data_IF_263735747351
#
_entry.id   IF_263735747351
#
_cell.length_a   1.000
_cell.length_b   1.000
_cell.length_c   1.000
_cell.angle_alpha   90.00
_cell.angle_beta   90.00
_cell.angle_gamma   90.00
#
_symmetry.space_group_name_H-M   'P 1'
#
loop_
_entity.id
_entity.type
_entity.pdbx_description
1 polymer ?
#
# COMPACT_ATOMS: atom_id res chain seq x y z
N UNK A 1 8.27 0.62 -14.71
CA UNK A 1 7.17 -0.23 -14.95
C UNK A 1 7.35 -1.78 -14.94
N UNK A 2 6.52 -3.14 -14.17
CA UNK A 2 6.61 -4.05 -15.06
C UNK A 2 4.65 -4.38 -14.78
N UNK A 3 4.64 -4.71 -15.90
CA UNK A 3 3.23 -5.53 -16.00
C UNK A 3 2.96 -6.81 -15.95
N UNK A 4 1.92 -7.67 -14.65
CA UNK A 4 2.21 -8.82 -14.90
C UNK A 4 0.68 -9.13 -15.54
N UNK A 5 0.54 -9.74 -16.62
CA UNK A 5 -0.76 -9.94 -17.63
C UNK A 5 -1.54 -11.68 -17.04
N UNK A 6 -2.40 -11.80 -17.01
CA UNK A 6 -3.47 -13.07 -16.78
C UNK A 6 -3.24 -14.20 -18.60
N UNK A 7 -2.73 -15.03 -18.26
CA UNK A 7 -2.54 -16.04 -19.39
C UNK A 7 -4.14 -16.32 -20.00
N UNK A 8 -4.92 -15.83 -19.81
CA UNK A 8 -6.10 -16.36 -19.83
C UNK A 8 -6.70 -15.48 -21.20
N UNK A 9 -8.11 -15.52 -21.69
CA UNK A 9 -8.54 -14.44 -22.16
C UNK A 9 -9.17 -13.48 -21.97
N UNK A 10 -9.02 -12.06 -22.00
CA UNK A 10 -9.76 -10.91 -21.08
C UNK A 10 -11.06 -11.24 -21.36
N UNK A 11 -11.90 -11.09 -19.97
CA UNK A 11 -13.56 -10.46 -20.23
C UNK A 11 -13.38 -8.94 -21.67
N UNK A 12 -14.44 -9.39 -21.56
CA UNK A 12 -15.37 -8.78 -22.73
C UNK A 12 -15.31 -6.90 -22.67
N UNK A 13 -15.37 -6.48 -20.79
CA UNK A 13 -14.80 -5.22 -20.73
C UNK A 13 -13.51 -5.08 -20.40
N UNK A 14 -12.72 -5.84 -20.79
CA UNK A 14 -11.37 -5.63 -20.19
C UNK A 14 -10.69 -6.71 -19.16
N UNK A 15 -9.60 -6.96 -18.58
CA UNK A 15 -9.11 -6.86 -17.51
C UNK A 15 -9.25 -5.91 -15.93
N UNK A 16 -9.43 -6.17 -15.18
CA UNK A 16 -9.22 -5.37 -13.40
C UNK A 16 -8.17 -4.66 -14.06
N UNK A 17 -7.74 -3.92 -13.13
CA UNK A 17 -6.06 -3.38 -12.93
C UNK A 17 -6.17 -3.07 -11.41
N UNK A 18 -5.06 -3.50 -11.40
CA UNK A 18 -4.09 -3.34 -9.50
C UNK A 18 -2.87 -2.41 -10.39
N UNK A 19 -2.39 -1.67 -9.43
CA UNK A 19 -1.57 -0.55 -9.17
C UNK A 19 -0.51 -1.34 -7.73
N UNK A 20 0.49 -1.85 -7.55
CA UNK A 20 1.17 -2.19 -6.75
C UNK A 20 2.27 -1.74 -6.45
N UNK A 21 2.83 -1.01 -5.09
CA UNK A 21 3.89 -0.39 -4.95
C UNK A 21 4.49 -0.92 -3.99
N UNK A 22 5.82 -1.49 -4.13
CA UNK A 22 7.04 -2.28 -3.51
C UNK A 22 7.38 -1.70 -1.78
N UNK A 23 7.55 -2.65 -1.20
CA UNK A 23 7.87 -2.00 -0.16
C UNK A 23 9.36 -1.80 0.49
N UNK A 24 10.47 -1.35 1.28
CA UNK A 24 11.42 -1.02 1.67
C UNK A 24 12.05 0.14 2.34
N UNK A 25 11.11 0.57 2.35
CA UNK A 25 11.55 2.13 3.61
C UNK A 25 11.51 2.83 2.13
N UNK A 26 11.34 3.21 1.12
CA UNK A 26 11.60 4.16 0.33
C UNK A 26 13.05 4.24 -0.13
N UNK A 27 13.56 3.33 0.68
CA UNK A 27 15.28 3.63 -0.01
C UNK A 27 15.61 2.04 -0.42
N UNK A 28 14.68 0.72 -0.47
CA UNK A 28 15.37 -0.24 -1.18
C UNK A 28 14.15 -1.03 -1.62
N UNK A 29 14.73 -2.00 -2.73
CA UNK A 29 13.59 -2.82 -3.23
C UNK A 29 13.66 -2.06 -5.29
N UNK A 30 13.05 -2.63 -5.44
CA UNK A 30 12.92 -2.68 -7.16
C UNK A 30 11.53 -3.45 -7.94
N UNK A 31 11.62 -3.44 -8.91
CA UNK A 31 10.52 -4.19 -9.67
C UNK A 31 10.36 -5.78 -9.34
N UNK A 32 11.35 -6.37 -8.98
CA UNK A 32 11.28 -7.77 -8.56
C UNK A 32 11.19 -8.10 -7.23
N UNK A 33 11.75 -7.12 -6.22
CA UNK A 33 11.41 -7.21 -4.80
C UNK A 33 9.81 -7.93 -4.20
N UNK A 34 8.65 -7.83 -5.14
CA UNK A 34 7.65 -8.61 -4.57
C UNK A 34 6.66 -9.45 -5.64
N UNK A 35 7.44 -10.78 -6.55
CA UNK A 35 7.24 -10.57 -7.71
C UNK A 35 5.74 -11.81 -7.21
N UNK A 36 6.03 -12.33 -5.91
CA UNK A 36 5.26 -13.82 -5.97
C UNK A 36 3.90 -13.30 -5.53
N UNK A 37 3.81 -11.81 -4.85
CA UNK A 37 2.79 -11.01 -4.44
C UNK A 37 1.79 -10.60 -5.53
N UNK A 38 2.60 -10.01 -6.52
CA UNK A 38 1.94 -9.80 -7.79
C UNK A 38 1.70 -10.55 -8.46
N UNK A 39 2.60 -12.04 -8.65
CA UNK A 39 2.36 -13.01 -9.83
C UNK A 39 1.05 -13.66 -9.03
N UNK A 40 0.50 -13.94 -7.62
CA UNK A 40 -0.84 -14.21 -6.95
C UNK A 40 -1.56 -13.79 -7.13
N UNK A 41 -1.55 -12.05 -7.24
CA UNK A 41 -2.68 -11.51 -7.44
C UNK A 41 -3.25 -11.69 -8.68
N UNK A 42 -1.91 -11.39 -9.72
CA UNK A 42 -2.14 -11.38 -11.22
C UNK A 42 -3.37 -12.55 -11.62
N UNK A 43 -2.85 -13.97 -10.90
CA UNK A 43 -3.15 -15.43 -11.45
C UNK A 43 -5.00 -15.95 -11.10
N UNK A 44 -4.98 -14.85 -9.64
CA UNK A 44 -6.05 -15.42 -8.72
C UNK A 44 -7.27 -13.91 -8.66
N UNK A 45 -6.55 -13.10 -9.06
CA UNK A 45 -7.66 -12.09 -8.78
C UNK A 45 -8.28 -11.45 -10.42
N UNK A 46 -7.49 -12.47 -11.11
CA UNK A 46 -7.47 -12.05 -12.61
C UNK A 46 -7.32 -11.00 -13.01
N UNK A 47 -6.50 -10.39 -12.70
CA UNK A 47 -5.72 -8.66 -12.85
C UNK A 47 -4.64 -8.43 -13.44
N UNK A 48 -4.48 -7.73 -14.26
CA UNK A 48 -3.35 -7.05 -14.74
C UNK A 48 -2.73 -6.42 -13.30
N UNK A 49 -1.52 -6.35 -13.24
CA UNK A 49 -1.15 -5.99 -11.89
C UNK A 49 0.35 -5.25 -12.02
N UNK A 50 0.41 -3.64 -12.34
CA UNK A 50 1.43 -2.53 -12.71
C UNK A 50 2.11 -2.73 -11.44
N UNK A 51 3.64 -2.78 -11.43
CA UNK A 51 4.43 -2.25 -10.47
C UNK A 51 5.11 -1.49 -11.03
N UNK A 52 5.47 0.05 -9.62
CA UNK A 52 6.39 0.74 -10.65
C UNK A 52 7.82 0.97 -9.76
N UNK A 53 8.63 1.25 -10.06
CA UNK A 53 10.19 1.39 -9.94
C UNK A 53 10.28 3.05 -9.45
N UNK A 54 9.56 3.20 -8.26
CA UNK A 54 9.59 4.86 -8.18
C UNK A 54 11.17 5.01 -7.47
N UNK A 55 11.33 6.05 -7.68
CA UNK A 55 12.85 6.90 -7.41
C UNK A 55 12.90 6.60 -6.07
N UNK A 56 14.03 6.34 -5.23
CA UNK A 56 14.13 6.16 -4.01
C UNK A 56 14.85 6.88 -3.59
N UNK A 57 15.16 6.94 -1.98
CA UNK A 57 16.08 7.78 -0.68
C UNK A 57 17.01 7.34 -0.98
N UNK A 58 18.11 7.96 -0.40
CA UNK A 58 18.19 9.32 -0.25
C UNK A 58 18.71 10.09 -1.90
N UNK A 59 18.50 9.45 -2.83
CA UNK A 59 18.81 10.16 -4.25
C UNK A 59 17.52 10.83 -4.23
N UNK A 60 16.40 10.31 -4.26
CA UNK A 60 15.43 10.99 -4.80
C UNK A 60 14.05 10.99 -3.82
N UNK A 61 14.41 11.84 -2.68
CA UNK A 61 13.58 12.09 -1.59
C UNK A 61 11.85 12.66 -1.70
N UNK A 62 10.79 12.43 -0.45
CA UNK A 62 9.78 12.44 -1.01
C UNK A 62 9.93 14.12 -1.57
N UNK A 63 8.96 14.34 -2.50
CA UNK A 63 8.17 13.82 -3.04
C UNK A 63 8.22 13.28 -4.17
N UNK A 64 9.48 12.64 -4.68
CA UNK A 64 9.54 12.00 -5.93
C UNK A 64 8.63 10.59 -6.00
N UNK A 65 9.21 9.53 -4.92
CA UNK A 65 8.18 8.57 -4.83
C UNK A 65 6.49 8.51 -5.11
N UNK A 66 6.43 9.89 -4.39
CA UNK A 66 4.96 10.15 -5.01
C UNK A 66 4.60 10.31 -6.62
N UNK A 67 5.43 11.30 -7.10
CA UNK A 67 5.31 11.67 -8.41
C UNK A 67 5.24 10.73 -9.28
N UNK A 68 6.45 10.00 -9.08
CA UNK A 68 6.49 8.64 -10.03
C UNK A 68 5.11 7.94 -9.77
N UNK A 69 4.75 7.52 -8.76
CA UNK A 69 3.65 6.64 -8.33
C UNK A 69 2.20 7.43 -9.35
N UNK A 70 2.22 8.54 -8.93
CA UNK A 70 1.01 9.25 -9.62
C UNK A 70 1.15 9.29 -11.34
N UNK A 71 2.13 9.31 -11.47
CA UNK A 71 2.11 9.43 -13.42
C UNK A 71 2.11 7.59 -13.45
N UNK A 72 2.22 6.90 -12.83
CA UNK A 72 2.04 5.35 -13.51
C UNK A 72 0.39 5.19 -13.13
N UNK A 73 -0.07 5.61 -12.33
CA UNK A 73 -1.93 5.73 -11.82
C UNK A 73 -2.26 6.32 -13.54
N UNK A 74 -1.92 7.63 -13.66
CA UNK A 74 -2.21 8.27 -15.01
C UNK A 74 -2.27 7.78 -16.38
N UNK A 75 -0.64 7.11 -16.68
CA UNK A 75 -0.66 6.42 -17.78
C UNK A 75 -1.22 5.20 -17.97
N UNK A 76 -1.70 4.41 -16.64
CA UNK A 76 -2.26 2.99 -16.30
C UNK A 76 -3.53 3.34 -17.16
N UNK A 77 -4.48 4.81 -16.61
CA UNK A 77 -5.63 4.51 -17.03
C UNK A 77 -5.71 5.73 -17.98
N UNK A 78 -4.82 6.21 -18.99
CA UNK A 78 -4.78 6.51 -20.32
C UNK A 78 -3.96 5.89 -21.26
N UNK A 79 -3.52 5.67 -22.00
CA UNK A 79 -2.51 5.20 -23.14
C UNK A 79 -2.30 3.48 -22.47
N UNK A 80 -2.17 3.30 -20.83
CA UNK A 80 -1.80 1.81 -20.91
C UNK A 80 -3.56 0.95 -20.88
N UNK A 81 -4.52 2.07 -20.50
CA UNK A 81 -5.96 1.13 -20.67
C UNK A 81 -6.17 0.39 -22.14
N UNK A 82 -5.96 1.02 -23.60
CA UNK A 82 -5.59 0.14 -24.66
C UNK A 82 -4.43 -0.55 -25.00
N UNK A 83 -3.58 -0.49 -24.33
CA UNK A 83 -2.30 -1.13 -24.89
C UNK A 83 -2.77 -2.57 -23.40
N UNK A 84 -3.03 -2.99 -22.44
CA UNK A 84 -3.35 -3.98 -21.60
C UNK A 84 -4.42 -4.14 -21.76
N UNK A 85 -5.81 -3.73 -22.33
CA UNK A 85 -7.14 -3.57 -22.40
C UNK A 85 -7.85 -3.91 -21.20
N UNK A 86 -7.77 -2.76 -20.44
CA UNK A 86 -7.85 -2.14 -18.63
C UNK A 86 -9.75 -2.14 -18.78
N UNK A 87 -10.44 -3.11 -17.83
CA UNK A 87 -11.80 -2.31 -17.20
C UNK A 87 -11.68 -1.49 -15.98
N UNK A 88 -11.27 0.24 -16.27
CA UNK A 88 -11.16 1.53 -15.88
C UNK A 88 -12.41 1.19 -14.46
N UNK A 89 -13.65 0.61 -14.92
CA UNK A 89 -14.33 0.43 -13.32
C UNK A 89 -14.16 -0.54 -12.48
N UNK A 90 -12.65 -0.99 -12.54
CA UNK A 90 -12.73 -2.31 -11.75
C UNK A 90 -10.81 -1.70 -11.13
N UNK A 91 -10.69 -0.62 -10.52
CA UNK A 91 -9.33 -0.47 -10.32
C UNK A 91 -9.07 -0.75 -8.53
N UNK A 92 -7.83 -1.08 -8.35
CA UNK A 92 -7.40 -1.22 -6.75
C UNK A 92 -6.02 -0.43 -7.32
N UNK A 93 -5.67 -0.11 -5.69
CA UNK A 93 -4.10 0.20 -5.26
C UNK A 93 -3.79 -0.25 -4.05
N UNK A 94 -2.82 -0.67 -4.26
CA UNK A 94 -2.26 -1.22 -2.54
C UNK A 94 -0.60 -1.46 -2.97
N UNK A 95 -0.01 -2.19 -1.79
CA UNK A 95 1.15 -2.13 -1.71
C UNK A 95 1.62 -2.56 0.00
N UNK A 96 3.06 -2.49 -0.01
CA UNK A 96 3.46 -2.96 1.45
C UNK A 96 4.11 -2.37 2.19
N UNK A 97 4.40 -1.84 3.49
CA UNK A 97 4.96 -0.63 4.30
C UNK A 97 5.29 0.51 3.49
N UNK A 98 6.44 0.53 3.16
CA UNK A 98 6.15 1.97 2.36
C UNK A 98 5.38 2.56 1.25
N UNK A 99 5.31 1.19 0.07
CA UNK A 99 4.92 1.07 -0.63
C UNK A 99 3.56 1.20 -0.38
N UNK A 100 2.76 0.67 1.16
CA UNK A 100 1.65 1.08 1.31
C UNK A 100 1.36 2.21 1.47
N UNK A 101 2.33 3.09 2.37
CA UNK A 101 2.21 4.46 2.47
C UNK A 101 1.96 5.16 1.15
N UNK A 102 2.70 5.32 0.30
CA UNK A 102 2.42 5.33 -1.47
C UNK A 102 1.15 5.15 -1.68
N UNK A 103 0.55 3.90 -1.62
CA UNK A 103 -0.79 3.58 -1.84
C UNK A 103 -1.74 4.55 -1.74
N UNK A 104 -1.59 4.52 -0.01
CA UNK A 104 -2.56 5.50 0.78
C UNK A 104 -2.71 7.31 0.04
N UNK A 105 -1.65 7.44 -0.20
CA UNK A 105 -1.35 8.74 -0.62
C UNK A 105 -1.89 8.29 -2.02
N UNK A 106 -2.06 7.96 -2.80
CA UNK A 106 -1.98 7.75 -4.18
C UNK A 106 -3.62 7.72 -4.07
N UNK A 107 -4.01 6.69 -3.39
CA UNK A 107 -5.51 6.79 -3.11
C UNK A 107 -6.56 8.15 -2.75
N UNK A 108 -5.95 8.45 -2.00
CA UNK A 108 -6.50 9.93 -1.45
C UNK A 108 -6.04 11.04 -2.35
N UNK A 109 -5.24 10.91 -2.96
CA UNK A 109 -5.12 12.01 -4.62
C UNK A 109 -5.93 11.69 -5.74
N UNK A 110 -6.44 10.50 -5.45
CA UNK A 110 -7.01 10.36 -6.57
C UNK A 110 -8.66 10.56 -6.36
N UNK A 111 -9.02 10.22 -4.78
CA UNK A 111 -10.20 10.51 -4.48
C UNK A 111 -10.35 12.08 -4.31
N UNK A 112 -9.64 13.21 -4.43
CA UNK A 112 -9.35 14.82 -4.50
C UNK A 112 -9.46 15.06 -6.11
N UNK A 113 -8.49 14.23 -6.75
CA UNK A 113 -8.63 14.61 -7.90
C UNK A 113 -9.88 14.29 -8.73
N UNK A 114 -10.97 13.30 -8.42
CA UNK A 114 -11.62 12.72 -9.11
C UNK A 114 -11.60 12.07 -10.21
N UNK A 115 -10.02 11.66 -10.32
CA UNK A 115 -9.20 10.77 -11.66
C UNK A 115 -9.73 9.61 -11.92
N UNK A 116 -10.05 8.69 -11.49
CA UNK A 116 -10.06 7.23 -11.22
C UNK A 116 -11.31 6.59 -10.28
N UNK A 117 -12.15 5.97 -10.28
CA UNK A 117 -13.18 4.91 -9.81
C UNK A 117 -12.62 4.30 -9.10
N UNK A 118 -11.90 4.37 -8.10
CA UNK A 118 -11.42 3.17 -7.22
C UNK A 118 -12.54 2.07 -6.66
N UNK A 119 -12.08 0.53 -7.19
CA UNK A 119 -13.03 0.02 -5.87
C UNK A 119 -12.05 -0.55 -4.61
N UNK A 120 -11.20 -0.65 -4.58
CA UNK A 120 -10.46 -0.88 -3.20
C UNK A 120 -8.97 -0.61 -3.23
N UNK A 121 -8.33 -0.54 -1.90
CA UNK A 121 -7.35 -0.04 -1.22
C UNK A 121 -6.88 -1.11 -0.71
N UNK A 122 -5.60 -1.87 -0.97
CA UNK A 122 -5.58 -2.90 0.61
C UNK A 122 -3.27 -2.59 0.76
N UNK A 123 -3.30 -2.71 1.98
CA UNK A 123 -2.70 -1.88 2.90
C UNK A 123 -1.78 -3.21 3.64
N UNK A 124 -0.55 -3.32 3.54
CA UNK A 124 -0.04 -4.73 4.11
C UNK A 124 1.08 -3.76 4.86
N UNK A 125 0.88 -3.65 6.48
CA UNK A 125 2.01 -3.29 7.40
C UNK A 125 2.25 -1.64 6.77
N UNK A 126 1.01 -0.97 6.70
CA UNK A 126 1.49 1.04 6.09
C UNK A 126 1.99 1.49 7.12
N UNK A 127 2.62 2.16 6.67
CA UNK A 127 3.14 3.31 7.35
C UNK A 127 2.47 4.38 7.09
N UNK A 128 1.37 4.95 7.92
CA UNK A 128 0.71 6.24 8.02
C UNK A 128 0.60 7.51 8.79
N UNK A 129 1.48 7.19 9.47
CA UNK A 129 1.65 8.66 10.63
C UNK A 129 3.52 8.35 10.27
N UNK A 130 4.18 9.34 9.51
CA UNK A 130 5.78 9.76 9.58
C UNK A 130 6.03 10.71 10.94
N UNK A 131 4.59 11.36 11.99
CA UNK A 131 5.32 12.07 12.90
C UNK A 131 5.67 10.95 14.23
N UNK A 132 5.38 9.51 14.18
CA UNK A 132 5.52 8.67 15.26
C UNK A 132 7.01 8.22 15.51
N UNK A 133 6.55 8.42 16.96
CA UNK A 133 8.23 8.23 17.67
C UNK A 133 8.35 7.37 19.01
N UNK A 134 8.97 6.66 19.36
CA UNK A 134 9.06 6.18 20.95
C UNK A 134 8.63 6.41 21.91
N UNK A 135 8.59 8.12 22.03
CA UNK A 135 8.17 9.22 22.78
C UNK A 135 6.70 9.53 22.56
N UNK A 136 6.23 9.13 20.88
CA UNK A 136 4.74 9.92 20.75
C UNK A 136 3.97 9.27 21.90
N UNK A 137 2.59 9.28 21.34
CA UNK A 137 1.19 9.15 21.77
C UNK A 137 1.10 7.68 20.92
N UNK A 138 1.67 6.89 20.12
CA UNK A 138 1.83 5.57 19.73
C UNK A 138 2.06 4.56 20.31
N UNK A 139 1.11 3.51 20.67
CA UNK A 139 1.84 2.79 22.28
C UNK A 139 2.70 1.62 21.11
N UNK A 140 2.54 1.12 20.15
CA UNK A 140 3.28 0.05 19.54
C UNK A 140 4.69 0.64 19.26
N UNK A 141 4.90 1.52 18.93
CA UNK A 141 6.52 2.58 18.85
C UNK A 141 7.39 2.28 20.11
N UNK A 142 6.41 2.10 21.33
CA UNK A 142 7.45 2.11 22.62
C UNK A 142 7.60 0.44 22.75
N UNK A 143 6.19 -0.31 22.68
CA UNK A 143 6.20 -1.41 23.03
C UNK A 143 6.57 -2.69 21.93
N UNK A 144 7.00 -1.95 20.91
CA UNK A 144 7.95 -2.57 20.09
C UNK A 144 9.21 -2.38 19.72
N UNK A 145 9.57 -1.37 20.45
CA UNK A 145 10.92 -0.64 19.85
C UNK A 145 12.06 -1.63 19.37
N UNK A 146 12.48 -2.14 19.96
CA UNK A 146 13.66 -3.70 19.75
C UNK A 146 13.00 -4.87 18.95
N UNK A 147 11.91 -4.61 18.34
CA UNK A 147 11.20 -5.78 17.77
C UNK A 147 12.11 -6.18 16.36
N UNK A 148 11.93 -7.57 15.78
CA UNK A 148 13.13 -8.31 14.80
C UNK A 148 12.69 -7.48 13.51
N UNK A 149 13.78 -7.36 13.12
CA UNK A 149 13.62 -6.62 11.98
C UNK A 149 13.15 -5.16 11.07
N UNK A 150 12.38 -4.86 12.39
CA UNK A 150 12.31 -3.45 11.41
C UNK A 150 11.83 -2.66 13.19
N UNK A 151 13.06 -2.85 13.90
CA UNK A 151 12.99 -2.22 15.29
C UNK A 151 12.54 -0.58 15.03
N UNK A 152 11.85 0.39 16.15
CA UNK A 152 12.11 1.88 15.73
C UNK A 152 13.56 2.74 15.14
N UNK A 153 14.52 2.41 16.09
CA UNK A 153 15.52 3.03 14.98
C UNK A 153 15.87 2.86 13.84
N UNK A 154 15.56 1.82 13.09
CA UNK A 154 15.49 1.09 11.97
C UNK A 154 14.35 2.05 10.90
N UNK A 155 13.50 2.31 11.49
CA UNK A 155 12.03 3.14 10.84
C UNK A 155 12.40 4.09 11.03
N UNK A 156 13.00 5.09 11.85
CA UNK A 156 13.84 6.03 11.74
C UNK A 156 14.38 6.54 10.82
N UNK A 157 15.57 5.46 10.79
CA UNK A 157 16.74 5.59 9.90
C UNK A 157 15.96 5.59 8.42
N UNK A 158 14.94 4.87 8.11
CA UNK A 158 14.53 5.16 6.69
C UNK A 158 13.65 6.26 6.69
N UNK A 159 12.94 6.73 7.45
CA UNK A 159 11.99 7.79 7.36
C UNK A 159 12.94 9.38 6.96
N UNK A 160 13.99 9.20 7.77
CA UNK A 160 14.95 10.45 7.96
C UNK A 160 15.51 10.54 6.20
N UNK A 161 15.76 9.47 5.95
CA UNK A 161 16.38 9.79 4.45
C UNK A 161 15.40 9.74 2.93
N UNK A 162 13.98 9.25 3.74
CA UNK A 162 13.08 10.06 2.73
C UNK A 162 12.40 11.18 3.16
N UNK A 163 12.19 11.90 4.21
CA UNK A 163 11.90 12.72 4.59
C UNK A 163 12.76 13.90 5.69
N UNK A 164 13.70 14.29 4.84
CA UNK A 164 15.08 14.91 5.55
C UNK A 164 14.74 15.96 6.33
N UNK A 165 13.58 17.30 5.97
CA UNK A 165 13.04 17.79 6.44
C UNK A 165 11.50 17.70 7.70
N UNK A 166 11.63 17.67 8.87
CA UNK A 166 11.00 17.43 9.54
C UNK A 166 9.82 18.06 9.65
N UNK A 167 9.59 19.66 8.95
CA UNK A 167 8.17 20.11 8.29
C UNK A 167 7.47 19.33 7.89
N UNK A 168 8.12 18.45 7.00
CA UNK A 168 7.20 17.78 5.71
C UNK A 168 6.44 16.41 6.67
N UNK A 169 6.84 16.03 7.45
CA UNK A 169 6.16 14.71 8.23
C UNK A 169 4.68 15.06 8.24
N UNK A 170 4.27 16.04 8.75
CA UNK A 170 3.17 15.84 8.90
C UNK A 170 1.99 16.39 7.88
N UNK A 171 2.82 16.27 6.66
CA UNK A 171 1.93 16.48 4.80
C UNK A 171 1.49 15.13 4.98
N UNK A 172 0.06 15.06 4.48
CA UNK A 172 -1.27 14.02 4.45
C UNK A 172 -0.25 13.14 3.07
N UNK A 173 0.65 14.04 2.20
CA UNK A 173 1.24 12.78 1.42
C UNK A 173 2.90 12.53 1.73
N UNK A 174 3.12 12.60 3.21
CA UNK A 174 3.95 12.00 3.82
C UNK A 174 3.18 11.30 4.84
N UNK A 175 1.77 11.19 5.36
CA UNK A 175 1.64 11.21 6.25
C UNK A 175 0.00 10.67 5.87
N UNK A 176 -0.39 9.92 5.58
CA UNK A 176 -1.67 9.87 4.82
C UNK A 176 -2.75 9.52 6.11
N UNK A 177 -2.38 9.33 7.24
CA UNK A 177 -3.76 9.27 8.62
C UNK A 177 -4.11 10.73 8.81
N UNK A 178 -3.43 11.61 8.81
CA UNK A 178 -3.71 12.82 9.26
C UNK A 178 -4.39 13.83 8.14
N UNK A 179 -4.39 13.30 6.81
CA UNK A 179 -5.41 13.42 5.73
C UNK A 179 -6.86 14.08 6.60
N UNK A 180 -7.36 15.20 6.20
CA UNK A 180 -9.07 15.56 6.67
C UNK A 180 -10.17 14.28 6.69
N UNK A 181 -10.92 14.55 7.46
CA UNK A 181 -12.12 13.69 7.52
C UNK A 181 -12.84 13.61 6.05
N UNK A 182 -13.02 14.84 5.49
CA UNK A 182 -13.39 14.87 3.65
C UNK A 182 -12.87 14.55 3.06
N UNK A 183 -11.37 13.99 2.87
CA UNK A 183 -10.62 12.91 1.94
C UNK A 183 -10.97 11.76 2.35
N UNK A 184 -11.26 11.04 3.79
CA UNK A 184 -11.39 9.97 4.24
C UNK A 184 -12.59 9.29 3.89
N UNK A 185 -13.93 10.22 3.40
CA UNK A 185 -15.30 9.63 3.10
C UNK A 185 -15.03 9.35 1.73
N UNK A 186 -14.47 10.10 0.96
CA UNK A 186 -14.36 9.65 -0.87
C UNK A 186 -13.86 8.10 -0.64
N UNK A 187 -12.82 7.86 0.26
CA UNK A 187 -12.19 6.56 -0.15
C UNK A 187 -12.79 5.15 -0.56
N UNK A 188 -11.68 4.65 -1.09
CA UNK A 188 -12.61 3.29 -1.62
C UNK A 188 -12.61 2.17 -0.09
N UNK A 189 -13.08 1.39 -0.69
CA UNK A 189 -13.23 -0.10 0.94
C UNK A 189 -11.55 -0.28 1.02
N UNK A 190 -11.34 -0.48 2.18
CA UNK A 190 -10.05 -0.92 2.40
C UNK A 190 -9.56 -2.52 2.73
N UNK A 191 -8.76 -3.22 2.65
CA UNK A 191 -8.25 -4.51 3.23
C UNK A 191 -7.04 -4.21 3.90
N UNK A 192 -6.91 -4.04 5.27
CA UNK A 192 -5.36 -3.54 5.93
C UNK A 192 -4.82 -4.94 6.45
N UNK A 193 -3.56 -5.24 6.27
CA UNK A 193 -2.98 -6.53 6.76
C UNK A 193 -1.76 -5.81 8.51
N UNK A 194 -2.08 -5.94 9.39
CA UNK A 194 -0.78 -5.13 10.40
C UNK A 194 -0.30 -6.54 11.38
N UNK A 195 1.44 -6.72 11.64
CA UNK A 195 2.06 -7.90 12.20
C UNK A 195 1.20 -7.38 13.86
N UNK A 196 1.27 -8.34 14.73
CA UNK A 196 0.53 -8.22 16.22
C UNK A 196 2.67 -7.18 16.85
N UNK A 197 3.55 -7.73 16.51
CA UNK A 197 4.63 -7.48 16.83
C UNK A 197 5.22 -6.45 15.83
N UNK A 198 4.72 -4.96 15.21
CA UNK A 198 5.22 -3.94 14.67
C UNK A 198 5.17 -2.96 15.22
N UNK A 199 5.92 -2.23 15.32
CA UNK A 199 5.84 -1.11 15.39
C UNK A 199 4.94 0.46 14.70
N UNK A 200 4.37 -0.18 13.65
CA UNK A 200 3.83 0.20 12.43
C UNK A 200 2.38 -0.34 12.67
N UNK A 201 1.97 -0.96 13.79
CA UNK A 201 0.75 -1.96 13.79
C UNK A 201 -0.15 -0.68 13.99
N UNK A 202 -0.04 0.13 15.69
CA UNK A 202 -1.22 0.81 15.57
C UNK A 202 -1.56 2.00 14.34
N UNK A 203 -0.51 2.65 14.37
CA UNK A 203 -0.96 3.75 13.07
C UNK A 203 -1.74 2.76 11.85
N UNK A 204 -1.62 2.01 11.51
CA UNK A 204 -2.38 0.70 10.48
C UNK A 204 -3.84 0.63 11.21
N UNK A 205 -3.91 0.27 12.68
CA UNK A 205 -4.95 0.16 13.01
C UNK A 205 -5.71 1.59 13.26
N UNK A 206 -4.95 2.61 13.52
CA UNK A 206 -5.85 4.30 13.19
C UNK A 206 -6.11 4.65 11.74
N UNK A 207 -5.57 4.42 10.99
CA UNK A 207 -6.04 4.29 9.81
C UNK A 207 -7.25 3.36 8.78
N UNK A 208 -7.11 2.31 9.50
CA UNK A 208 -8.57 1.71 9.55
C UNK A 208 -9.99 2.48 10.13
N UNK A 209 -9.79 2.45 11.90
CA UNK A 209 -10.67 3.28 12.34
C UNK A 209 -11.04 4.42 12.05
N UNK A 210 -10.48 4.92 11.25
CA UNK A 210 -10.65 6.64 10.98
C UNK A 210 -11.46 6.28 9.34
N UNK A 211 -10.86 5.38 8.57
CA UNK A 211 -11.75 5.21 7.80
C UNK A 211 -13.70 4.98 7.80
N UNK A 212 -13.47 3.71 8.83
CA UNK A 212 -14.71 3.19 9.55
C UNK A 212 -15.71 4.31 9.66
N UNK A 213 -14.97 5.18 10.62
CA UNK A 213 -15.36 6.76 11.59
C UNK A 213 -16.34 7.28 9.90
N UNK A 214 -15.83 7.17 8.86
CA UNK A 214 -16.39 8.29 8.00
C UNK A 214 -16.43 7.48 6.98
N UNK A 215 -17.67 6.09 7.35
CA UNK A 215 -18.19 5.47 6.59
C UNK A 215 -17.66 4.34 5.33
N UNK A 216 -16.40 4.04 5.77
CA UNK A 216 -15.74 3.62 4.33
C UNK A 216 -15.69 2.37 5.24
N UNK A 217 -16.09 1.04 4.32
CA UNK A 217 -16.02 -0.64 4.68
C UNK A 217 -14.26 -1.06 4.73
N UNK A 218 -14.00 -1.32 6.00
CA UNK A 218 -12.28 -2.45 5.78
C UNK A 218 -12.66 -3.08 7.02
N UNK A 219 -11.74 -4.01 5.83
CA UNK A 219 -11.31 -5.99 6.49
C UNK A 219 -10.14 -5.43 7.00
N UNK A 220 -9.50 -5.42 8.87
CA UNK A 220 -9.05 -5.34 9.62
C UNK A 220 -8.26 -6.81 10.13
N UNK A 221 -6.99 -7.01 9.40
CA UNK A 221 -6.51 -8.53 10.34
C UNK A 221 -5.03 -8.33 10.47
N UNK A 222 -5.17 -8.38 11.50
CA UNK A 222 -3.81 -8.81 12.70
C UNK A 222 -3.28 -9.70 13.18
N UNK A 223 -1.89 -10.06 12.52
CA UNK A 223 -1.22 -11.22 11.72
C UNK A 223 -0.62 -11.78 13.06
N UNK A 224 -0.93 -12.68 13.64
CA UNK A 224 -0.60 -13.05 15.17
C UNK A 224 0.59 -13.57 15.28
N UNK A 225 1.37 -13.03 16.18
CA UNK A 225 3.06 -13.16 16.22
C UNK A 225 3.79 -12.82 15.23
N UNK A 226 3.68 -12.13 14.59
CA UNK A 226 4.22 -11.57 13.22
C UNK A 226 4.54 -9.95 13.11
N UNK A 227 5.94 -9.99 13.04
CA UNK A 227 7.29 -8.47 13.07
C UNK A 227 6.45 -8.34 11.80
N UNK A 228 7.13 -7.16 11.13
CA UNK A 228 7.12 -6.19 9.93
C UNK A 228 6.81 -7.18 8.73
N UNK A 229 8.25 -7.68 8.19
CA UNK A 229 8.59 -8.24 7.43
C UNK A 229 7.92 -9.39 7.22
N UNK A 230 7.03 -9.89 7.50
CA UNK A 230 6.86 -11.61 7.67
C UNK A 230 5.97 -11.60 6.34
N UNK A 231 5.18 -10.85 5.38
CA UNK A 231 5.21 -11.08 4.08
C UNK A 231 6.04 -11.12 2.88
N UNK A 232 7.22 -11.01 3.29
CA UNK A 232 8.94 -11.27 2.33
C UNK A 232 9.20 -12.55 3.01
N UNK A 233 8.66 -13.52 3.78
CA UNK A 233 8.86 -14.60 4.32
C UNK A 233 8.31 -15.18 3.73
N UNK A 234 7.22 -15.25 2.76
CA UNK A 234 5.89 -16.21 2.03
C UNK A 234 6.61 -17.60 1.29
N UNK A 235 7.69 -17.84 1.41
CA UNK A 235 8.11 -19.13 1.05
C UNK A 235 8.45 -20.13 2.33
N UNK A 236 8.66 -19.27 4.07
CA UNK A 236 8.88 -20.66 4.97
C UNK A 236 7.79 -20.08 5.79
N UNK A 237 7.09 -18.89 5.60
CA UNK A 237 5.89 -18.27 6.70
C UNK A 237 4.63 -18.51 6.30
N UNK A 238 3.54 -19.55 7.09
CA UNK A 238 2.07 -19.57 6.89
C UNK A 238 1.33 -18.28 7.00
N UNK A 239 2.13 -17.51 7.16
CA UNK A 239 1.57 -15.82 7.76
C UNK A 239 1.99 -14.89 6.66
N UNK A 240 3.03 -15.53 5.53
CA UNK A 240 3.30 -14.76 4.52
C UNK A 240 2.38 -15.28 3.67
N UNK A 241 1.92 -16.52 3.12
CA UNK A 241 1.36 -16.84 1.99
C UNK A 241 -0.20 -16.37 2.91
N UNK A 242 -0.72 -16.69 4.14
CA UNK A 242 -2.24 -16.07 3.94
C UNK A 242 -2.29 -14.48 3.84
N UNK A 243 -1.57 -13.78 4.30
CA UNK A 243 -1.59 -12.75 3.87
C UNK A 243 -1.92 -12.53 2.28
N UNK A 244 -0.99 -13.23 1.28
CA UNK A 244 -1.23 -13.05 0.08
C UNK A 244 -2.75 -13.38 -0.52
N UNK A 245 -2.88 -14.61 0.48
CA UNK A 245 -4.54 -14.82 0.19
C UNK A 245 -5.41 -14.15 0.61
N UNK A 246 -5.45 -13.24 1.55
CA UNK A 246 -6.49 -12.41 2.39
C UNK A 246 -6.23 -11.26 1.38
N UNK A 247 -5.14 -10.98 1.05
CA UNK A 247 -5.10 -9.71 -0.70
C UNK A 247 -6.14 -10.09 -1.60
N UNK A 248 -5.59 -11.43 -2.63
CA UNK A 248 -6.69 -11.64 -3.23
C UNK A 248 -7.86 -12.19 -3.20
N UNK A 249 -8.41 -12.48 -1.95
CA UNK A 249 -9.47 -12.50 -1.82
C UNK A 249 -10.40 -11.37 -1.71
N UNK A 250 -9.67 -10.20 -1.35
CA UNK A 250 -10.38 -8.87 -1.06
C UNK A 250 -10.37 -8.42 -2.44
N UNK A 251 -9.63 -8.57 -3.11
CA UNK A 251 -9.52 -8.01 -4.51
C UNK A 251 -10.79 -8.84 -5.25
N UNK A 252 -10.86 -10.00 -5.61
CA UNK A 252 -11.62 -10.83 -6.33
C UNK A 252 -13.04 -10.63 -5.53
N UNK A 253 -13.23 -10.26 -4.32
CA UNK A 253 -14.50 -9.81 -3.76
C UNK A 253 -14.85 -8.19 -4.31
N UNK A 254 -13.81 -7.16 -4.43
CA UNK A 254 -13.93 -5.89 -4.70
C UNK A 254 -14.18 -5.41 -6.42
N UNK A 255 -13.50 -6.94 -6.90
CA UNK A 255 -14.40 -6.67 -8.65
C UNK A 255 -15.35 -7.34 -9.22
N UNK A 256 -15.90 -7.99 -8.66
CA UNK A 256 -17.36 -8.81 -8.25
C UNK A 256 -18.21 -7.98 -7.86
N UNK A 257 -17.98 -7.07 -7.31
CA UNK A 257 -19.25 -6.09 -6.83
C UNK A 257 -19.35 -4.87 -7.43
#
# INVERSE_FOLDING_TARGET
>A
MRCFIPQETPPSSGWPLVLYYHGGGWVFGDLSSENTVCTNICNRAKAVVITTDYRLAPEAPWPAAIHDSWEALLWATSTGKDTLNLDLSKIAIGGASSGANIAAVIVQNAAVQQCAPLRSQFLIVPVTDNTATPCSKNPTWKMFEHTAALPAKKMLWYRNHYLPDPATWSHREASPLLASNDIFRQLPRANIIVGELDVLRHEGEEYARKLEANGVSVDLTVMKGMPHPFLAMDAVLEAGKRAISITCDGLIQAFSS
#
